data_IF_661095959843
#
_entry.id   IF_661095959843
#
_cell.length_a   1.000
_cell.length_b   1.000
_cell.length_c   1.000
_cell.angle_alpha   90.00
_cell.angle_beta   90.00
_cell.angle_gamma   90.00
#
_symmetry.space_group_name_H-M   'P 1'
#
loop_
_entity.id
_entity.type
_entity.pdbx_description
1 polymer ?
#
# COMPACT_ATOMS: atom_id res chain seq x y z
N UNK A 1 -27.07 -8.26 13.41
CA UNK A 1 -26.49 -8.33 11.93
C UNK A 1 -25.13 -9.05 12.14
N UNK A 2 -24.82 -10.27 11.31
CA UNK A 2 -23.58 -11.02 11.40
C UNK A 2 -22.23 -9.86 10.87
N UNK A 3 -21.28 -9.76 11.03
CA UNK A 3 -20.38 -9.18 10.60
C UNK A 3 -20.01 -10.08 9.20
N UNK A 4 -20.04 -9.22 7.85
CA UNK A 4 -19.28 -10.18 6.80
C UNK A 4 -18.11 -9.50 6.59
N UNK A 5 -17.59 -10.90 7.02
CA UNK A 5 -16.30 -11.32 7.27
C UNK A 5 -15.68 -10.60 5.37
N UNK A 6 -15.11 -9.74 5.65
CA UNK A 6 -13.72 -9.21 4.46
C UNK A 6 -12.71 -9.92 3.56
N UNK A 7 -13.49 -10.78 2.61
CA UNK A 7 -12.14 -11.75 2.34
C UNK A 7 -11.38 -11.49 2.04
N UNK A 8 -10.03 -12.20 2.86
CA UNK A 8 -8.98 -12.27 2.87
C UNK A 8 -8.08 -12.10 1.57
N UNK A 9 -7.62 -11.10 0.77
CA UNK A 9 -6.77 -11.28 -0.16
C UNK A 9 -5.16 -12.02 0.11
N UNK A 10 -4.69 -12.88 -0.91
CA UNK A 10 -3.63 -13.19 -0.83
C UNK A 10 -2.30 -12.56 -1.96
N UNK A 11 -1.69 -11.92 -1.89
CA UNK A 11 -0.98 -11.46 -3.36
C UNK A 11 0.58 -12.38 -3.34
N UNK A 12 0.47 -12.97 -4.32
CA UNK A 12 1.76 -13.71 -4.48
C UNK A 12 2.68 -13.09 -5.68
N UNK A 13 4.04 -12.45 -4.98
CA UNK A 13 4.98 -12.05 -5.68
C UNK A 13 6.32 -13.06 -6.04
N UNK A 14 6.58 -12.90 -7.03
CA UNK A 14 7.54 -13.84 -7.52
C UNK A 14 8.96 -12.77 -8.15
N UNK A 15 9.63 -13.28 -7.26
CA UNK A 15 11.09 -12.36 -7.11
C UNK A 15 11.73 -13.31 -8.63
N UNK A 16 11.54 -12.78 -9.79
CA UNK A 16 12.28 -12.85 -11.12
C UNK A 16 14.20 -13.57 -10.92
N UNK A 17 14.57 -12.40 -10.32
CA UNK A 17 16.33 -12.31 -9.54
C UNK A 17 16.84 -13.44 -8.89
N UNK A 18 16.24 -13.75 -7.72
CA UNK A 18 16.23 -14.73 -6.96
C UNK A 18 15.49 -15.94 -6.86
N UNK A 19 14.85 -16.02 -7.96
CA UNK A 19 13.97 -17.22 -7.91
C UNK A 19 12.53 -17.42 -7.04
N UNK A 20 12.86 -16.60 -5.86
CA UNK A 20 11.84 -16.53 -5.24
C UNK A 20 10.41 -16.86 -4.72
N UNK A 21 9.36 -16.85 -4.30
CA UNK A 21 8.26 -16.43 -3.82
C UNK A 21 8.04 -15.47 -2.76
N UNK A 22 7.51 -14.29 -3.01
CA UNK A 22 7.32 -13.52 -1.53
C UNK A 22 5.58 -13.56 -1.61
N UNK A 23 5.23 -14.15 -0.45
CA UNK A 23 3.69 -13.95 0.01
C UNK A 23 3.40 -12.92 0.66
N UNK A 24 2.57 -11.92 0.04
CA UNK A 24 2.11 -10.93 0.79
C UNK A 24 1.24 -10.71 1.84
N UNK A 25 0.76 -11.90 2.26
CA UNK A 25 0.12 -12.15 3.86
C UNK A 25 1.82 -11.71 5.16
N UNK A 26 3.02 -12.03 4.37
CA UNK A 26 3.97 -11.66 5.17
C UNK A 26 4.40 -9.83 4.78
N UNK A 27 4.03 -9.60 4.04
CA UNK A 27 4.34 -8.01 3.97
C UNK A 27 3.10 -7.38 4.32
N UNK A 28 2.11 -7.89 5.17
CA UNK A 28 1.46 -7.23 5.96
C UNK A 28 1.63 -6.81 6.44
N UNK A 29 1.86 -5.36 6.99
CA UNK A 29 0.46 -4.33 7.54
C UNK A 29 0.61 -3.17 6.66
N UNK A 30 0.99 -2.96 5.47
CA UNK A 30 1.48 -2.02 4.85
C UNK A 30 1.34 -1.97 3.26
N UNK A 31 1.12 -3.09 2.62
CA UNK A 31 0.49 -3.16 1.41
C UNK A 31 -0.48 -3.75 1.02
N UNK A 32 -1.02 -4.48 2.39
CA UNK A 32 -2.75 -4.89 2.30
C UNK A 32 -3.67 -4.01 2.73
N UNK A 33 -3.71 -2.78 3.29
CA UNK A 33 -4.80 -1.72 3.46
C UNK A 33 -4.67 -1.55 1.76
N UNK A 34 -3.75 -1.64 1.05
CA UNK A 34 -4.03 -0.73 0.08
C UNK A 34 -4.71 -1.22 -1.00
N UNK A 35 -5.44 -0.23 -1.48
CA UNK A 35 -6.17 -0.62 -3.34
C UNK A 35 -5.13 -0.65 -4.38
N UNK A 36 -4.54 -1.94 -4.71
CA UNK A 36 -3.78 -1.99 -5.59
C UNK A 36 -4.33 -1.79 -7.33
N UNK A 37 -3.77 -0.71 -7.45
CA UNK A 37 -3.84 0.11 -8.87
C UNK A 37 -3.21 -0.42 -9.72
N UNK A 38 -2.04 -0.94 -10.05
CA UNK A 38 -1.08 -0.74 -10.89
C UNK A 38 0.06 -1.90 -10.16
N UNK A 39 0.38 -3.24 -11.26
CA UNK A 39 1.69 -3.92 -11.08
C UNK A 39 2.27 -4.14 -12.37
N UNK A 40 3.69 -4.15 -12.22
CA UNK A 40 4.50 -4.17 -13.31
C UNK A 40 5.68 -4.91 -12.85
N UNK A 41 6.31 -5.64 -13.49
CA UNK A 41 7.78 -5.96 -13.49
C UNK A 41 8.89 -5.73 -12.07
N UNK A 42 8.77 -4.22 -12.04
CA UNK A 42 9.81 -2.91 -11.19
C UNK A 42 9.16 -2.94 -10.35
N UNK A 43 7.60 -2.34 -9.98
CA UNK A 43 6.63 -2.36 -9.07
C UNK A 43 5.66 -2.34 -8.87
N UNK A 44 5.44 -1.76 -7.76
CA UNK A 44 3.48 -2.35 -7.56
C UNK A 44 3.16 -1.10 -6.96
N UNK A 45 1.87 -0.40 -7.23
CA UNK A 45 1.22 1.08 -7.11
C UNK A 45 -0.16 0.74 -6.42
N UNK A 46 -0.09 1.02 -5.12
CA UNK A 46 -1.16 0.95 -4.29
C UNK A 46 -1.85 2.21 -4.12
N UNK A 47 -3.13 2.79 -4.19
CA UNK A 47 -3.54 3.43 -3.13
C UNK A 47 -4.19 3.27 -1.83
N UNK A 48 -3.79 4.24 -1.20
CA UNK A 48 -3.68 3.98 0.53
C UNK A 48 -5.54 4.34 0.83
N UNK A 49 -5.82 3.57 2.21
CA UNK A 49 -6.82 4.41 2.51
C UNK A 49 -6.42 5.58 3.43
N UNK A 50 -7.29 6.58 3.90
CA UNK A 50 -7.05 7.57 4.48
C UNK A 50 -7.10 7.34 5.37
N UNK A 51 -7.42 6.35 6.55
CA UNK A 51 -7.56 5.79 7.73
C UNK A 51 -5.94 5.59 7.97
N UNK A 52 -5.05 5.02 6.82
CA UNK A 52 -4.09 4.83 7.24
C UNK A 52 -2.89 5.74 6.98
N UNK A 53 -3.16 6.83 6.55
CA UNK A 53 -2.53 8.03 6.43
C UNK A 53 -1.29 8.32 7.48
N UNK A 54 -1.87 8.36 8.86
CA UNK A 54 -1.30 8.18 10.52
C UNK A 54 0.15 7.60 9.80
N UNK A 55 0.18 6.72 9.65
CA UNK A 55 1.65 5.72 9.36
C UNK A 55 2.26 6.35 7.99
N UNK A 56 1.74 6.65 7.44
CA UNK A 56 2.76 7.50 6.68
C UNK A 56 3.13 8.89 6.56
N UNK A 57 3.31 9.98 7.40
CA UNK A 57 3.51 10.95 8.45
C UNK A 57 4.67 11.25 7.41
N UNK A 58 5.77 10.29 8.08
CA UNK A 58 7.32 10.50 7.57
C UNK A 58 7.46 10.31 6.44
N UNK A 59 6.92 10.17 5.97
CA UNK A 59 6.89 10.22 3.73
C UNK A 59 6.32 11.39 3.20
N UNK A 60 5.74 12.65 4.25
CA UNK A 60 4.89 13.65 3.61
C UNK A 60 6.04 14.57 3.14
N UNK A 61 6.07 15.41 2.31
CA UNK A 61 6.57 16.59 2.33
C UNK A 61 7.31 17.03 3.26
N UNK A 62 8.53 18.09 3.18
CA UNK A 62 8.82 18.49 3.61
C UNK A 62 8.29 20.21 4.59
N UNK A 63 7.74 20.57 5.74
CA UNK A 63 6.75 21.57 6.04
C UNK A 63 5.27 21.22 6.34
N UNK A 64 5.00 19.93 5.29
CA UNK A 64 3.34 19.58 5.33
C UNK A 64 3.38 18.30 6.71
N UNK A 65 2.16 18.53 7.23
CA UNK A 65 1.48 17.71 8.17
C UNK A 65 -0.43 17.44 7.67
N UNK A 66 -0.43 15.73 8.56
CA UNK A 66 -1.47 15.30 8.44
C UNK A 66 -2.39 16.62 8.59
N UNK A 67 -2.53 17.45 9.26
CA UNK A 67 -3.82 18.70 9.19
C UNK A 67 -3.65 19.24 8.00
N UNK A 68 -3.10 19.31 7.03
CA UNK A 68 -2.79 20.08 5.83
C UNK A 68 -3.80 19.36 4.65
N UNK A 69 -3.97 18.52 5.04
CA UNK A 69 -4.60 17.15 4.05
C UNK A 69 -6.43 16.88 4.12
N UNK A 70 -6.91 17.25 3.19
CA UNK A 70 -8.18 16.59 3.03
C UNK A 70 -9.09 15.66 2.00
N UNK A 71 -9.20 14.51 3.09
CA UNK A 71 -9.27 13.16 2.16
C UNK A 71 -10.56 13.40 0.92
N UNK A 72 -11.43 14.44 1.29
CA UNK A 72 -12.46 14.94 0.46
C UNK A 72 -12.27 15.56 -0.49
N UNK A 73 -11.02 16.54 -0.90
CA UNK A 73 -10.80 17.50 -2.11
C UNK A 73 -9.44 17.28 -2.67
N UNK A 74 -8.45 15.97 -1.87
CA UNK A 74 -7.03 16.02 -2.42
C UNK A 74 -6.96 14.15 -3.11
N UNK A 75 -6.28 14.36 -3.66
CA UNK A 75 -6.11 13.43 -4.25
C UNK A 75 -5.60 12.16 -3.39
N UNK A 76 -5.90 10.41 -4.42
CA UNK A 76 -5.52 9.75 -3.14
C UNK A 76 -4.20 9.47 -2.75
N UNK A 77 -3.09 9.34 -1.88
CA UNK A 77 -2.00 8.68 -1.47
C UNK A 77 -1.74 7.34 -1.73
N UNK A 78 -0.27 7.69 -2.72
CA UNK A 78 -0.12 6.91 -3.77
C UNK A 78 1.20 6.17 -3.15
N UNK A 79 1.44 4.64 -2.94
CA UNK A 79 2.27 4.31 -2.53
C UNK A 79 3.14 3.54 -3.66
N UNK A 80 4.64 3.44 -3.82
CA UNK A 80 5.40 2.60 -4.78
C UNK A 80 6.11 1.95 -3.85
N UNK A 81 5.49 0.25 -4.05
CA UNK A 81 6.35 -0.42 -3.59
C UNK A 81 7.68 -0.89 -4.61
N UNK A 82 8.53 -1.87 -4.63
CA UNK A 82 9.83 -2.09 -5.16
C UNK A 82 10.25 -2.87 -4.68
N UNK A 83 10.99 -4.06 -5.10
CA UNK A 83 12.21 -5.14 -4.80
C UNK A 83 13.68 -3.90 -4.43
N UNK A 84 14.05 -3.77 -3.56
CA UNK A 84 15.09 -3.33 -3.29
C UNK A 84 16.17 -4.54 -4.19
N UNK A 85 17.39 -3.69 -5.12
CA UNK A 85 18.24 -4.44 -5.91
C UNK A 85 19.21 -4.59 -4.81
#
# INVERSE_FOLDING_TARGET
MKPTSIPKRHYIFHDRRSGGNVVGSQIGDGLMKGFILLMNDDYILAKMSWDDLPLYEQFLPEGMTLADINPDDDNPLLVKYYFKK
#
